data_IF_318496398277
#
_entry.id   IF_318496398277
#
_cell.length_a   1.000
_cell.length_b   1.000
_cell.length_c   1.000
_cell.angle_alpha   90.00
_cell.angle_beta   90.00
_cell.angle_gamma   90.00
#
_symmetry.space_group_name_H-M   'P 1'
#
loop_
_entity.id
_entity.type
_entity.pdbx_description
1 polymer ?
#
# COMPACT_ATOMS: atom_id res chain seq x y z
N UNK A 1 1.86 -4.91 -47.28
CA UNK A 1 1.13 -6.12 -46.93
C UNK A 1 1.21 -5.87 -45.35
N UNK A 2 2.06 -5.24 -44.77
CA UNK A 2 2.15 -4.80 -43.16
C UNK A 2 1.18 -3.78 -42.89
N UNK A 3 0.69 -3.00 -43.59
CA UNK A 3 -0.12 -1.97 -43.44
C UNK A 3 -1.96 -2.14 -43.76
N UNK A 4 -2.18 -3.26 -44.54
CA UNK A 4 -3.30 -4.18 -44.83
C UNK A 4 -3.64 -5.03 -43.44
N UNK A 5 -2.42 -5.43 -43.20
CA UNK A 5 -2.58 -6.38 -41.86
C UNK A 5 -2.93 -5.71 -40.74
N UNK A 6 -2.81 -4.77 -40.31
CA UNK A 6 -2.71 -3.35 -39.41
C UNK A 6 -4.31 -2.91 -39.52
N UNK A 7 -4.97 -2.73 -40.85
CA UNK A 7 -6.33 -2.20 -41.22
C UNK A 7 -7.20 -3.53 -41.25
N UNK A 8 -6.89 -4.37 -41.20
CA UNK A 8 -7.99 -5.44 -40.95
C UNK A 8 -8.00 -6.09 -39.20
N UNK A 9 -6.69 -6.31 -38.69
CA UNK A 9 -6.84 -6.26 -36.88
C UNK A 9 -7.72 -4.86 -36.48
N UNK A 10 -7.74 -4.01 -37.03
CA UNK A 10 -8.43 -2.70 -36.81
C UNK A 10 -9.94 -2.22 -36.91
N UNK A 11 -9.96 -3.24 -38.10
CA UNK A 11 -11.69 -3.35 -38.43
C UNK A 11 -12.53 -4.20 -37.37
N UNK A 12 -13.95 -3.85 -37.70
CA UNK A 12 -14.63 -4.27 -36.38
C UNK A 12 -14.57 -6.09 -36.55
N UNK A 13 -14.91 -6.50 -37.72
CA UNK A 13 -14.83 -7.85 -38.10
C UNK A 13 -13.45 -8.83 -37.56
N UNK A 14 -11.87 -7.83 -37.73
CA UNK A 14 -10.77 -8.18 -37.31
C UNK A 14 -10.46 -8.19 -35.57
N UNK A 15 -11.66 -7.04 -34.89
CA UNK A 15 -11.40 -7.56 -33.69
C UNK A 15 -12.62 -8.50 -33.14
N UNK A 16 -13.45 -8.56 -33.87
CA UNK A 16 -14.61 -9.37 -33.06
C UNK A 16 -13.84 -10.78 -33.02
N UNK A 17 -13.08 -11.28 -33.52
CA UNK A 17 -12.07 -12.59 -33.49
C UNK A 17 -11.72 -12.66 -32.07
N UNK A 18 -11.11 -11.70 -31.52
CA UNK A 18 -10.30 -12.16 -30.33
C UNK A 18 -11.27 -11.22 -28.97
N UNK A 19 -12.46 -11.28 -28.93
CA UNK A 19 -13.51 -11.48 -27.80
C UNK A 19 -13.28 -13.20 -27.38
N UNK A 20 -13.19 -12.87 -26.18
CA UNK A 20 -12.88 -14.43 -25.60
C UNK A 20 -13.20 -13.55 -23.95
N UNK A 21 -14.25 -14.12 -23.29
CA UNK A 21 -14.84 -14.07 -22.12
C UNK A 21 -14.25 -14.29 -20.64
N UNK A 22 -12.92 -15.53 -20.57
CA UNK A 22 -11.70 -15.29 -20.17
C UNK A 22 -10.76 -14.94 -19.33
N UNK A 23 -10.48 -14.19 -20.99
CA UNK A 23 -9.25 -13.20 -20.69
C UNK A 23 -10.04 -11.56 -20.55
N UNK A 24 -10.74 -11.42 -21.09
CA UNK A 24 -11.70 -10.50 -21.05
C UNK A 24 -10.62 -8.90 -21.92
N UNK A 25 -10.45 -9.54 -23.03
CA UNK A 25 -9.98 -8.05 -23.91
C UNK A 25 -10.67 -7.87 -24.74
N UNK A 26 -10.74 -6.39 -24.19
CA UNK A 26 -12.30 -5.55 -24.77
C UNK A 26 -11.26 -4.90 -26.05
N UNK A 27 -12.30 -4.75 -27.04
CA UNK A 27 -12.10 -4.26 -28.40
C UNK A 27 -11.67 -2.59 -28.30
N UNK A 28 -10.99 -1.83 -29.23
CA UNK A 28 -11.01 -0.60 -29.03
C UNK A 28 -12.32 0.06 -29.90
N UNK A 29 -12.74 -0.84 -31.08
CA UNK A 29 -13.97 0.27 -31.13
C UNK A 29 -15.49 -1.08 -30.76
N UNK A 30 -16.41 0.22 -30.68
CA UNK A 30 -17.79 -0.26 -30.47
C UNK A 30 -18.40 -1.61 -31.19
N UNK A 31 -18.12 -1.22 -32.67
CA UNK A 31 -18.72 -1.54 -33.92
C UNK A 31 -18.22 -3.44 -33.79
N UNK A 32 -17.18 -3.88 -32.83
CA UNK A 32 -16.56 -5.15 -33.08
C UNK A 32 -18.10 -6.16 -31.92
N UNK A 33 -18.31 -5.04 -31.35
CA UNK A 33 -19.47 -6.23 -30.62
C UNK A 33 -20.64 -6.02 -31.45
N UNK A 34 -21.06 -5.83 -32.88
CA UNK A 34 -22.27 -5.73 -33.83
C UNK A 34 -21.88 -6.94 -34.42
N UNK A 35 -21.04 -7.53 -34.59
CA UNK A 35 -20.18 -8.59 -35.62
C UNK A 35 -20.83 -10.12 -35.19
N UNK A 36 -20.76 -11.31 -36.42
CA UNK A 36 -21.20 -12.37 -36.09
C UNK A 36 -20.37 -13.11 -34.48
N UNK A 37 -19.09 -12.49 -34.73
CA UNK A 37 -17.44 -12.82 -33.82
C UNK A 37 -18.20 -13.13 -31.90
N UNK A 38 -19.02 -11.51 -31.87
CA UNK A 38 -19.39 -11.25 -30.38
C UNK A 38 -20.63 -11.76 -29.98
N UNK A 39 -21.03 -13.00 -30.59
CA UNK A 39 -22.50 -13.56 -30.07
C UNK A 39 -22.26 -13.92 -28.99
N UNK A 40 -22.93 -13.64 -27.64
CA UNK A 40 -22.82 -14.35 -26.29
C UNK A 40 -21.72 -13.89 -25.68
N UNK A 41 -21.38 -12.30 -25.80
CA UNK A 41 -20.54 -11.30 -25.46
C UNK A 41 -21.06 -10.02 -24.57
N UNK A 42 -22.13 -10.30 -24.30
CA UNK A 42 -23.04 -9.34 -23.61
C UNK A 42 -22.39 -8.96 -22.17
N UNK A 43 -21.74 -9.70 -21.81
CA UNK A 43 -20.51 -9.15 -20.10
C UNK A 43 -19.45 -8.26 -21.01
N UNK A 44 -19.55 -8.56 -21.61
CA UNK A 44 -18.13 -8.08 -22.06
C UNK A 44 -18.54 -6.25 -23.02
N UNK A 45 -19.28 -6.33 -23.48
CA UNK A 45 -20.15 -5.24 -23.98
C UNK A 45 -20.01 -4.32 -22.78
N UNK A 46 -20.69 -4.92 -21.44
CA UNK A 46 -21.19 -4.01 -20.39
C UNK A 46 -19.31 -3.41 -19.60
N UNK A 47 -18.61 -4.28 -19.60
CA UNK A 47 -17.18 -4.01 -19.11
C UNK A 47 -16.46 -2.69 -20.18
N UNK A 48 -16.75 -3.16 -21.26
CA UNK A 48 -16.25 -2.02 -22.26
C UNK A 48 -17.28 -0.83 -22.34
N UNK A 49 -18.51 -0.42 -21.72
CA UNK A 49 -18.86 0.46 -21.74
C UNK A 49 -18.67 0.85 -20.18
N UNK A 50 -18.60 0.09 -19.02
CA UNK A 50 -17.58 0.93 -17.85
C UNK A 50 -16.44 1.69 -18.22
N UNK A 51 -15.20 0.77 -18.81
CA UNK A 51 -14.10 1.19 -18.99
C UNK A 51 -13.90 2.55 -20.32
N UNK A 52 -14.90 2.70 -21.07
CA UNK A 52 -15.12 3.97 -21.97
C UNK A 52 -15.79 5.32 -21.21
N UNK A 53 -16.39 4.82 -19.71
CA UNK A 53 -17.08 6.17 -18.97
C UNK A 53 -16.27 5.93 -17.52
N UNK A 54 -14.77 5.72 -17.81
CA UNK A 54 -14.21 5.87 -16.55
C UNK A 54 -12.74 6.19 -16.82
N UNK A 55 -12.05 7.43 -16.64
CA UNK A 55 -10.84 8.42 -16.56
C UNK A 55 -10.17 7.53 -16.42
N UNK A 56 -8.99 7.42 -18.05
CA UNK A 56 -8.01 7.04 -18.43
C UNK A 56 -7.01 7.16 -17.15
N UNK A 57 -6.19 6.17 -16.83
CA UNK A 57 -5.12 6.72 -15.86
C UNK A 57 -4.02 7.35 -16.69
N UNK A 58 -3.48 8.53 -16.80
CA UNK A 58 -2.74 9.18 -17.55
C UNK A 58 -1.29 8.69 -16.91
N UNK A 59 -0.49 7.70 -17.58
CA UNK A 59 0.51 7.06 -17.21
C UNK A 59 1.89 8.51 -17.63
N UNK A 60 2.22 9.27 -17.01
CA UNK A 60 3.49 9.80 -16.77
C UNK A 60 4.60 9.40 -17.27
N UNK A 61 4.86 8.41 -18.22
CA UNK A 61 6.21 7.85 -18.73
C UNK A 61 7.19 8.27 -18.03
N UNK A 62 7.49 10.11 -18.14
CA UNK A 62 8.96 10.55 -17.87
C UNK A 62 9.07 10.11 -16.26
N UNK A 63 7.74 10.09 -15.31
CA UNK A 63 8.19 10.08 -14.21
C UNK A 63 8.02 8.82 -13.76
N UNK A 64 7.38 7.56 -14.57
CA UNK A 64 7.83 6.58 -14.48
C UNK A 64 9.47 5.96 -14.81
N UNK A 65 10.09 6.44 -15.80
CA UNK A 65 11.50 6.28 -15.71
C UNK A 65 12.36 7.25 -14.95
N UNK A 66 11.85 8.02 -14.24
CA UNK A 66 12.89 8.75 -13.11
C UNK A 66 12.37 7.64 -11.91
N UNK A 67 11.86 7.11 -11.43
CA UNK A 67 11.07 6.57 -10.24
C UNK A 67 11.30 4.53 -10.02
N UNK A 68 11.67 4.17 -11.62
CA UNK A 68 11.49 2.73 -11.81
C UNK A 68 12.61 1.84 -10.37
N UNK A 69 13.32 2.05 -11.18
CA UNK A 69 14.29 1.24 -10.28
C UNK A 69 14.00 1.35 -8.45
N UNK A 70 13.77 2.42 -7.95
CA UNK A 70 13.56 2.94 -6.41
C UNK A 70 12.10 1.98 -6.38
N UNK A 71 11.02 2.46 -6.50
CA UNK A 71 9.47 2.00 -6.95
C UNK A 71 9.70 0.68 -6.72
N UNK A 72 10.62 -0.21 -7.51
CA UNK A 72 10.75 -1.57 -7.84
C UNK A 72 11.43 -2.48 -6.75
N UNK A 73 12.33 -1.66 -5.99
CA UNK A 73 13.07 -2.05 -4.90
C UNK A 73 12.64 -2.13 -3.11
N UNK A 74 11.60 -0.69 -3.64
CA UNK A 74 10.75 -0.93 -2.42
C UNK A 74 9.77 -1.20 -1.90
N UNK A 75 9.06 -1.94 -3.29
CA UNK A 75 7.69 -2.84 -3.25
C UNK A 75 8.22 -4.06 -3.10
N UNK A 76 9.40 -4.62 -3.81
CA UNK A 76 10.21 -5.79 -3.55
C UNK A 76 10.37 -6.53 -1.33
N UNK A 77 10.75 -4.99 -1.24
CA UNK A 77 11.59 -5.13 0.33
C UNK A 77 10.10 -5.13 0.70
N UNK A 78 9.20 -4.51 0.51
CA UNK A 78 7.94 -4.10 1.56
C UNK A 78 7.12 -5.32 1.47
N UNK A 79 6.86 -6.40 0.41
CA UNK A 79 5.91 -7.03 0.32
C UNK A 79 6.15 -8.50 -0.34
N UNK A 80 7.35 -8.31 -0.57
CA UNK A 80 8.35 -9.85 -0.84
C UNK A 80 9.17 -10.67 0.61
N UNK A 81 9.94 -9.33 0.92
CA UNK A 81 10.97 -9.60 1.86
C UNK A 81 10.47 -9.59 3.30
N UNK A 82 9.22 -9.08 2.93
CA UNK A 82 8.33 -8.74 4.14
C UNK A 82 7.31 -9.75 4.70
N UNK A 83 6.93 -10.90 3.66
CA UNK A 83 6.33 -11.60 3.05
C UNK A 83 5.32 -11.86 4.46
N UNK A 84 6.24 -12.98 4.84
CA UNK A 84 5.71 -13.86 6.46
C UNK A 84 4.88 -12.58 7.47
N UNK A 85 5.85 -11.55 7.74
CA UNK A 85 5.22 -10.74 8.21
C UNK A 85 4.15 -10.05 8.49
N UNK A 86 4.10 -9.64 6.85
CA UNK A 86 2.68 -9.12 6.06
C UNK A 86 1.69 -9.66 6.19
N UNK A 87 2.01 -11.47 6.14
CA UNK A 87 1.07 -12.21 5.99
C UNK A 87 -0.34 -12.70 6.99
N UNK A 88 1.33 -12.68 8.06
CA UNK A 88 0.83 -12.97 9.80
C UNK A 88 0.12 -11.96 10.30
N UNK A 89 0.45 -10.75 10.07
CA UNK A 89 -0.84 -9.57 10.42
C UNK A 89 -1.85 -9.44 9.99
N UNK A 90 -2.11 -9.70 8.21
CA UNK A 90 -3.36 -9.38 7.43
C UNK A 90 -4.27 -10.78 7.78
N UNK A 91 -3.92 -11.99 8.33
CA UNK A 91 -4.61 -13.01 8.42
C UNK A 91 -5.27 -12.95 10.37
N UNK A 92 -4.55 -12.41 11.09
CA UNK A 92 -4.96 -12.06 11.96
C UNK A 92 -6.15 -11.09 12.06
N UNK A 93 -5.35 -9.78 11.58
CA UNK A 93 -6.58 -8.95 10.90
C UNK A 93 -8.02 -9.74 10.42
N UNK A 94 -7.95 -10.25 9.64
CA UNK A 94 -9.26 -10.66 8.58
C UNK A 94 -9.89 -11.78 9.60
N UNK A 95 -9.32 -12.61 10.75
CA UNK A 95 -9.93 -13.66 11.40
C UNK A 95 -10.31 -12.86 12.89
N UNK A 96 -9.66 -11.67 13.30
CA UNK A 96 -10.90 -10.73 14.07
C UNK A 96 -11.84 -10.20 13.16
N UNK A 97 -11.62 -9.48 11.82
CA UNK A 97 -12.97 -9.22 11.68
C UNK A 97 -14.05 -10.39 11.36
N UNK A 98 -13.72 -11.18 10.61
CA UNK A 98 -15.02 -12.37 10.86
C UNK A 98 -15.27 -13.18 11.65
N UNK A 99 -14.60 -13.12 13.50
CA UNK A 99 -15.22 -13.20 14.43
C UNK A 99 -15.59 -12.07 15.21
N UNK A 100 -16.02 -11.45 14.18
CA UNK A 100 -17.02 -10.05 15.00
C UNK A 100 -15.98 -9.10 16.33
N UNK A 101 -14.96 -9.46 16.58
CA UNK A 101 -13.95 -9.01 17.34
C UNK A 101 -13.77 -7.40 17.01
N UNK A 102 -13.47 -7.13 15.58
CA UNK A 102 -13.25 -5.89 14.95
C UNK A 102 -14.54 -5.28 13.84
N UNK A 103 -14.85 -4.44 13.55
CA UNK A 103 -15.67 -3.58 12.62
C UNK A 103 -15.37 -3.44 11.26
N UNK A 104 -15.76 -3.06 10.37
CA UNK A 104 -15.06 -2.63 9.07
C UNK A 104 -14.38 -1.22 9.35
N UNK A 105 -14.68 -0.38 9.78
CA UNK A 105 -14.10 0.88 9.92
C UNK A 105 -12.57 0.38 10.86
N UNK A 106 -12.76 -0.75 11.67
CA UNK A 106 -11.28 -0.87 12.82
C UNK A 106 -10.33 -1.77 11.25
N UNK A 107 -10.78 -2.61 10.73
CA UNK A 107 -9.94 -3.49 9.61
C UNK A 107 -9.27 -2.67 8.90
N UNK A 108 -10.41 -1.21 8.44
CA UNK A 108 -9.42 -0.05 7.17
C UNK A 108 -8.91 0.72 8.27
N UNK A 109 -8.77 1.28 9.42
CA UNK A 109 -7.67 1.71 10.24
C UNK A 109 -6.48 0.70 9.98
N UNK A 110 -6.35 -0.52 10.37
CA UNK A 110 -5.36 -1.61 10.86
C UNK A 110 -4.78 -1.38 9.33
N UNK A 111 -5.42 -1.62 7.97
CA UNK A 111 -5.03 -1.54 7.08
C UNK A 111 -4.19 -0.05 6.36
N UNK A 112 -4.84 0.51 6.49
CA UNK A 112 -4.29 1.97 6.52
C UNK A 112 -2.96 2.08 7.26
N UNK A 113 -2.83 1.33 8.65
CA UNK A 113 -1.60 1.51 9.39
C UNK A 113 -0.53 0.29 8.57
N UNK A 114 -0.72 -0.80 8.13
CA UNK A 114 -0.11 -1.17 7.24
C UNK A 114 0.65 -0.63 6.16
N UNK A 115 -0.29 0.25 5.11
CA UNK A 115 0.02 0.36 4.56
C UNK A 115 0.92 1.84 4.44
N UNK A 116 1.16 2.59 5.07
CA UNK A 116 1.72 3.61 5.56
C UNK A 116 3.09 3.81 4.98
N UNK A 117 3.73 4.34 3.94
CA UNK A 117 5.01 4.28 3.65
C UNK A 117 5.65 4.26 4.54
N UNK A 118 6.97 3.54 4.60
CA UNK A 118 8.43 3.22 5.60
C UNK A 118 9.02 4.50 5.94
N UNK A 119 9.50 5.45 6.81
CA UNK A 119 10.39 5.92 7.19
C UNK A 119 11.66 4.60 7.21
N UNK A 120 12.98 5.71 6.88
CA UNK A 120 13.90 4.70 6.97
C UNK A 120 15.04 5.33 7.07
N UNK A 121 16.34 5.21 7.74
CA UNK A 121 17.26 6.64 7.65
C UNK A 121 18.37 6.37 6.05
N UNK A 122 18.48 7.57 5.16
CA UNK A 122 19.30 7.41 3.98
C UNK A 122 20.74 6.98 4.52
N UNK A 123 21.43 6.57 3.81
CA UNK A 123 23.28 5.56 4.33
C UNK A 123 23.99 7.19 3.36
N UNK A 124 23.08 7.67 2.35
CA UNK A 124 24.34 8.63 2.21
C UNK A 124 24.03 9.92 2.66
N UNK A 125 22.67 10.67 3.53
CA UNK A 125 22.25 11.88 3.97
C UNK A 125 22.11 11.37 5.60
N UNK A 126 22.36 10.62 5.66
CA UNK A 126 22.13 9.77 7.26
C UNK A 126 20.40 10.93 8.01
N UNK A 127 19.66 11.02 7.34
CA UNK A 127 18.14 12.05 7.24
C UNK A 127 17.23 10.51 7.19
N UNK A 128 16.46 10.86 8.20
CA UNK A 128 14.98 10.14 8.16
C UNK A 128 14.08 10.39 6.70
N UNK A 129 14.12 9.72 6.29
CA UNK A 129 13.55 10.12 4.72
C UNK A 129 12.27 8.81 4.49
N UNK A 130 11.27 9.46 4.45
CA UNK A 130 9.73 8.32 4.32
C UNK A 130 9.59 8.14 2.59
N UNK A 131 9.34 7.20 2.07
CA UNK A 131 9.27 6.66 1.15
C UNK A 131 8.19 7.64 0.29
N UNK A 132 8.55 8.88 -0.64
CA UNK A 132 7.68 9.26 -1.18
C UNK A 132 8.14 9.87 -3.17
N UNK A 133 7.25 10.07 -3.64
CA UNK A 133 7.58 10.25 -5.22
C UNK A 133 9.29 11.52 -5.14
N UNK A 134 8.77 12.45 -4.42
CA UNK A 134 10.24 13.09 -4.36
C UNK A 134 11.51 12.21 -3.71
N UNK A 135 11.14 11.29 -2.60
CA UNK A 135 12.75 10.42 -2.31
C UNK A 135 12.69 9.26 -2.96
N UNK A 136 11.99 8.90 -3.81
CA UNK A 136 12.33 8.18 -5.12
C UNK A 136 12.91 8.23 -6.39
N UNK A 137 12.36 9.16 -6.56
CA UNK A 137 13.02 10.44 -7.69
C UNK A 137 14.55 10.50 -7.23
N UNK A 138 14.90 11.00 -6.43
CA UNK A 138 16.26 11.66 -5.72
C UNK A 138 17.15 10.28 -5.75
N UNK A 139 16.34 9.11 -5.01
CA UNK A 139 17.47 8.12 -5.12
C UNK A 139 17.51 7.28 -6.23
N UNK A 140 16.75 6.88 -7.57
CA UNK A 140 16.52 6.13 -8.36
C UNK A 140 17.78 5.89 -9.32
N UNK A 141 18.94 6.84 -9.55
CA UNK A 141 20.08 6.30 -9.47
C UNK A 141 21.18 5.70 -8.97
N UNK A 142 21.15 6.11 -7.91
CA UNK A 142 22.04 5.49 -7.08
C UNK A 142 21.39 3.93 -6.64
N UNK A 143 19.65 3.43 -6.60
CA UNK A 143 19.09 2.73 -7.01
C UNK A 143 19.24 1.75 -8.21
N UNK A 144 19.76 2.14 -9.12
CA UNK A 144 20.67 1.58 -10.05
C UNK A 144 21.85 0.79 -10.17
N UNK A 145 22.66 1.89 -9.99
CA UNK A 145 24.14 2.03 -10.06
C UNK A 145 24.87 1.89 -8.99
N UNK A 146 24.57 2.02 -7.88
CA UNK A 146 25.25 1.60 -6.49
C UNK A 146 24.92 0.58 -5.47
N UNK A 147 25.17 -0.99 -5.77
CA UNK A 147 24.91 -1.80 -5.30
C UNK A 147 24.65 -1.98 -4.11
N UNK A 148 25.74 -1.12 -3.44
CA UNK A 148 25.70 -1.51 -1.97
C UNK A 148 24.69 -0.63 -1.07
N UNK A 149 24.82 0.72 -2.14
CA UNK A 149 23.33 1.54 -1.49
C UNK A 149 22.06 0.73 -1.69
N UNK A 150 21.82 0.16 -2.53
CA UNK A 150 20.49 -0.68 -3.11
C UNK A 150 20.70 -1.46 -2.19
N UNK A 151 21.41 -2.59 -1.79
CA UNK A 151 21.25 -3.56 -0.73
C UNK A 151 20.78 -2.71 0.44
N UNK A 152 21.76 -2.12 1.26
CA UNK A 152 21.15 -1.43 2.32
C UNK A 152 20.50 -0.47 2.58
N UNK A 153 19.50 0.07 1.56
CA UNK A 153 18.11 0.53 1.82
C UNK A 153 17.14 -0.34 1.73
N UNK A 154 17.65 -1.14 0.50
CA UNK A 154 16.37 -2.38 0.49
C UNK A 154 16.63 -3.16 2.31
N UNK A 155 17.00 -3.48 2.33
CA UNK A 155 17.43 -3.97 3.91
C UNK A 155 16.66 -3.22 5.13
N UNK A 156 17.00 -1.83 4.72
CA UNK A 156 16.82 -1.28 6.40
C UNK A 156 14.93 -1.06 5.52
N UNK A 157 14.30 -0.70 4.30
CA UNK A 157 13.20 -0.86 4.03
C UNK A 157 11.98 -2.48 5.13
N UNK A 158 13.21 -3.21 4.39
CA UNK A 158 12.58 -4.84 4.47
C UNK A 158 12.12 -4.70 6.64
N UNK A 159 13.49 -4.06 7.44
CA UNK A 159 13.29 -4.30 8.39
C UNK A 159 11.91 -3.40 9.10
N UNK A 160 12.00 -2.15 8.46
CA UNK A 160 11.08 -1.40 8.90
C UNK A 160 9.45 -1.52 8.61
N UNK A 161 9.78 -2.67 7.23
CA UNK A 161 8.12 -2.99 7.12
C UNK A 161 7.64 -3.99 8.01
N UNK A 162 8.48 -5.16 8.66
CA UNK A 162 8.32 -5.72 9.26
C UNK A 162 8.14 -5.45 10.67
N UNK A 163 8.96 -4.25 11.03
CA UNK A 163 8.78 -3.90 12.35
C UNK A 163 7.32 -3.00 12.44
N UNK A 164 6.54 -2.36 10.96
CA UNK A 164 5.51 -1.90 11.09
C UNK A 164 4.64 -2.95 10.92
N UNK A 165 4.26 -4.08 10.25
CA UNK A 165 3.21 -5.12 10.29
C UNK A 165 3.51 -5.54 11.68
N UNK A 166 4.04 -5.85 12.25
CA UNK A 166 3.90 -6.22 13.88
C UNK A 166 3.68 -5.67 14.80
N UNK A 167 4.10 -4.08 14.79
CA UNK A 167 3.42 -3.66 15.65
C UNK A 167 2.02 -3.00 15.28
N UNK A 168 1.46 -3.34 14.27
CA UNK A 168 0.17 -3.21 13.96
C UNK A 168 -0.74 -4.83 14.20
N UNK A 169 0.10 -5.65 14.36
CA UNK A 169 -0.46 -7.19 15.18
C UNK A 169 -0.43 -6.98 16.66
N UNK A 170 0.90 -6.42 16.89
CA UNK A 170 0.56 -5.98 18.78
C UNK A 170 -0.31 -5.51 18.74
N UNK A 171 -0.59 -3.93 18.14
CA UNK A 171 -1.77 -3.28 18.54
C UNK A 171 -3.06 -3.78 18.48
N UNK A 172 -3.42 -4.60 17.74
CA UNK A 172 -4.86 -5.89 17.44
C UNK A 172 -4.37 -6.67 19.06
N UNK A 173 -3.52 -7.38 19.11
CA UNK A 173 -3.29 -8.09 20.64
C UNK A 173 -3.72 -7.60 21.76
N UNK A 174 -3.64 -5.92 21.76
CA UNK A 174 -3.22 -5.19 23.14
C UNK A 174 -4.72 -4.51 22.94
N UNK A 175 -5.34 -4.33 22.30
CA UNK A 175 -6.80 -3.41 22.39
C UNK A 175 -7.64 -4.73 22.51
N UNK A 176 -7.10 -5.92 22.12
CA UNK A 176 -8.72 -7.53 22.14
C UNK A 176 -8.72 -7.65 23.46
N UNK A 177 -7.74 -7.76 25.05
CA UNK A 177 -7.87 -7.97 26.09
C UNK A 177 -8.39 -6.57 26.64
N UNK A 178 -8.35 -5.27 26.34
CA UNK A 178 -9.00 -4.16 27.41
C UNK A 178 -10.28 -3.71 26.77
N UNK A 179 -11.11 -4.77 25.19
CA UNK A 179 -12.33 -4.55 25.16
C UNK A 179 -13.23 -5.64 25.49
N UNK A 180 -12.56 -6.72 25.72
CA UNK A 180 -13.09 -8.70 26.52
C UNK A 180 -13.31 -8.43 27.45
N UNK A 181 -14.76 -8.57 27.79
CA UNK A 181 -15.25 -8.77 29.77
C UNK A 181 -14.62 -9.78 29.80
N UNK A 182 -13.26 -10.50 30.76
CA UNK A 182 -13.06 -11.60 31.02
C UNK A 182 -12.34 -11.36 32.24
N UNK A 183 -12.92 -11.06 33.49
CA UNK A 183 -12.95 -11.06 35.00
C UNK A 183 -11.88 -12.38 35.19
N UNK A 184 -10.68 -11.50 35.76
CA UNK A 184 -9.91 -12.15 36.45
C UNK A 184 -8.19 -12.00 36.48
N UNK A 185 -7.84 -10.78 36.43
CA UNK A 185 -6.49 -10.45 37.03
C UNK A 185 -6.34 -8.77 37.65
N UNK A 186 -7.13 -9.03 38.98
CA UNK A 186 -6.74 -7.15 39.41
C UNK A 186 -5.64 -7.67 40.24
N UNK A 187 -4.40 -7.34 39.38
CA UNK A 187 -2.93 -6.82 40.05
C UNK A 187 -2.11 -5.97 39.17
N UNK A 188 -2.19 -4.61 40.02
CA UNK A 188 -1.57 -3.28 39.78
C UNK A 188 -1.75 -2.51 38.65
N UNK A 189 -2.90 -1.86 38.96
CA UNK A 189 -3.05 -0.47 38.49
C UNK A 189 -2.38 0.61 39.63
N UNK A 190 -0.98 0.68 39.66
CA UNK A 190 -0.53 1.74 40.96
C UNK A 190 1.01 2.07 39.56
N UNK A 191 0.26 2.72 38.20
CA UNK A 191 1.45 3.90 37.81
C UNK A 191 1.08 3.78 36.21
N UNK A 192 -0.08 5.04 35.77
CA UNK A 192 -0.30 5.18 34.79
C UNK A 192 -0.14 6.82 35.07
N UNK A 193 0.92 7.78 34.89
CA UNK A 193 0.68 9.03 34.11
C UNK A 193 1.65 8.67 33.19
N UNK A 194 1.89 8.43 32.06
CA UNK A 194 2.90 9.42 30.96
C UNK A 194 2.61 8.56 29.54
N UNK A 195 1.93 7.15 29.82
CA UNK A 195 2.05 6.71 28.58
C UNK A 195 0.69 7.25 27.13
N UNK A 196 0.14 7.86 27.49
CA UNK A 196 -0.85 8.66 26.11
C UNK A 196 -0.25 9.54 26.01
N UNK A 197 0.64 10.42 26.32
CA UNK A 197 1.39 11.63 25.82
C UNK A 197 1.98 11.36 24.71
N UNK A 198 2.78 10.43 24.39
CA UNK A 198 4.15 10.07 23.14
C UNK A 198 3.59 9.52 22.23
N UNK A 199 2.25 9.01 21.90
CA UNK A 199 1.71 8.96 20.45
C UNK A 199 1.57 10.22 19.24
N UNK A 200 1.30 10.85 20.18
CA UNK A 200 1.02 12.22 19.18
C UNK A 200 2.59 13.13 19.27
N UNK A 201 2.95 13.16 17.97
CA UNK A 201 4.04 13.71 17.76
C UNK A 201 4.45 15.50 18.39
N UNK A 202 5.42 15.77 18.91
CA UNK A 202 5.85 17.26 19.51
C UNK A 202 7.47 17.38 18.80
N UNK A 203 7.17 17.66 17.45
CA UNK A 203 8.48 18.17 17.17
C UNK A 203 7.78 19.81 17.63
N UNK A 204 8.94 20.27 18.23
CA UNK A 204 9.30 21.74 19.39
C UNK A 204 8.19 21.98 20.10
N UNK A 205 8.35 22.21 21.27
CA UNK A 205 7.99 23.42 22.17
C UNK A 205 9.18 23.57 23.12
N UNK A 206 9.49 24.23 23.32
CA UNK A 206 10.76 25.10 24.32
C UNK A 206 9.25 25.64 24.82
N UNK A 207 8.83 25.48 26.31
CA UNK A 207 8.59 26.65 27.55
C UNK A 207 9.26 26.59 28.34
N UNK A 208 9.91 28.05 28.68
CA UNK A 208 10.86 28.09 29.93
C UNK A 208 9.46 29.10 30.72
N UNK A 209 9.87 29.09 31.80
CA UNK A 209 9.79 29.46 33.36
C UNK A 209 8.34 28.89 33.68
N UNK A 210 8.29 29.34 35.24
CA UNK A 210 8.90 29.38 36.16
C UNK A 210 7.99 29.79 37.93
N UNK A 211 8.95 29.08 38.45
CA UNK A 211 8.71 29.69 40.16
C UNK A 211 7.43 28.59 40.34
N UNK A 212 6.85 28.01 41.84
CA UNK A 212 7.56 28.64 42.82
C UNK A 212 6.65 28.03 44.19
N UNK A 213 6.86 27.12 45.28
CA UNK A 213 5.98 27.57 46.59
C UNK A 213 4.39 27.86 46.46
N UNK A 214 3.85 26.79 47.32
CA UNK A 214 3.23 26.85 48.47
C UNK A 214 2.29 25.75 49.04
N UNK A 215 2.29 25.48 50.37
CA UNK A 215 1.25 24.92 51.37
C UNK A 215 0.52 23.92 51.09
N UNK A 216 0.59 22.95 51.73
CA UNK A 216 0.61 22.62 53.28
C UNK A 216 1.43 21.37 53.74
#
# INVERSE_FOLDING_TARGET
>A
LAEGFVDFVLSPYGQSLWLDDTILRLPIMREAFDEPGAIGMEGMYSVFNQTIRSTPYAINVTQSLVTDASFTNYFESVLTDSHSELTLCWSKMVDLYYAGNITKTEIDAYAALMADPMIITDPKTSLAEKYTLDYATRINTDMIYDASYRSTVQSRWTVAAKVQYLNVKNDMDILFPLLGLDTETTILMESIPAFLALFFGTSGFVVMASSGSKFD
#
